data_IF_271468438913
#
_entry.id   IF_271468438913
#
_cell.length_a   1.000
_cell.length_b   1.000
_cell.length_c   1.000
_cell.angle_alpha   90.00
_cell.angle_beta   90.00
_cell.angle_gamma   90.00
#
_symmetry.space_group_name_H-M   'P 1'
#
loop_
_entity.id
_entity.type
_entity.pdbx_description
1 polymer ?
#
# COMPACT_ATOMS: atom_id res chain seq x y z
N UNK A 1 9.83 4.43 6.91
CA UNK A 1 8.65 3.49 6.61
C UNK A 1 7.63 4.02 4.91
N UNK A 2 8.14 5.39 4.72
CA UNK A 2 6.58 5.67 3.19
C UNK A 2 7.76 4.76 2.17
N UNK A 3 8.48 3.94 2.47
CA UNK A 3 9.63 3.52 0.93
C UNK A 3 9.75 2.18 1.24
N UNK A 4 8.77 1.75 2.47
CA UNK A 4 8.80 0.32 2.07
C UNK A 4 7.30 -0.54 1.75
N UNK A 5 7.59 -1.99 1.36
CA UNK A 5 6.65 -2.58 1.25
C UNK A 5 5.33 -2.66 2.21
N UNK A 6 5.39 -2.32 2.94
CA UNK A 6 4.26 -2.06 4.28
C UNK A 6 3.27 -0.78 4.10
N UNK A 7 4.25 0.37 3.12
CA UNK A 7 3.17 1.47 3.05
C UNK A 7 2.23 0.78 1.70
N UNK A 8 3.24 -0.17 0.49
CA UNK A 8 1.99 -0.67 -0.58
C UNK A 8 0.57 -1.55 0.28
N UNK A 9 1.04 -2.65 0.72
CA UNK A 9 -0.21 -2.94 1.42
C UNK A 9 -1.19 -1.53 2.46
N UNK A 10 -0.72 -1.16 3.04
CA UNK A 10 -1.59 0.09 3.72
C UNK A 10 -2.35 0.51 3.33
N UNK A 11 -1.50 1.61 1.92
CA UNK A 11 -2.81 1.85 0.65
C UNK A 11 -3.96 0.51 0.60
N UNK A 12 -3.62 -0.10 0.13
CA UNK A 12 -4.74 -1.20 -0.43
C UNK A 12 -5.42 -1.54 0.97
N UNK A 13 -5.19 -1.73 1.88
CA UNK A 13 -5.52 -1.29 3.01
C UNK A 13 -7.02 -0.43 3.21
N UNK A 14 -6.22 0.61 3.32
CA UNK A 14 -7.40 1.95 3.29
C UNK A 14 -8.04 2.07 2.49
N UNK A 15 -7.74 1.54 1.10
CA UNK A 15 -8.53 1.32 0.10
C UNK A 15 -9.89 0.56 -0.20
N UNK A 16 -9.85 -0.87 0.49
CA UNK A 16 -10.29 -1.84 0.97
C UNK A 16 -11.62 -1.17 1.54
N UNK A 17 -11.44 -0.26 2.95
CA UNK A 17 -11.83 -0.26 4.26
C UNK A 17 -12.56 1.23 3.49
N UNK A 18 -12.43 1.59 2.65
CA UNK A 18 -12.91 3.04 2.00
C UNK A 18 -14.05 2.57 0.85
N UNK A 19 -14.37 1.42 0.72
CA UNK A 19 -14.66 1.29 -0.60
C UNK A 19 -16.53 1.39 0.39
N UNK A 20 -17.20 2.16 -0.84
CA UNK A 20 -19.13 2.20 -0.04
C UNK A 20 -18.94 2.71 1.21
N UNK A 21 -17.84 3.51 1.61
CA UNK A 21 -17.88 4.32 2.29
C UNK A 21 -17.84 6.20 2.27
N UNK A 22 -16.99 5.99 1.12
CA UNK A 22 -16.65 8.06 0.41
C UNK A 22 -16.48 7.97 -1.03
N UNK A 23 -17.08 9.03 -1.88
CA UNK A 23 -17.22 9.34 -2.54
C UNK A 23 -16.14 9.44 -3.97
N UNK A 24 -14.87 10.26 -2.67
CA UNK A 24 -13.76 10.41 -3.05
C UNK A 24 -12.49 10.01 -2.18
N UNK A 25 -11.18 9.36 -2.79
CA UNK A 25 -9.95 9.45 -1.57
C UNK A 25 -8.98 10.29 -2.32
N UNK A 26 -8.41 11.37 -1.43
CA UNK A 26 -6.77 12.23 -1.94
C UNK A 26 -5.98 11.66 -1.11
N UNK A 27 -4.72 10.94 -2.08
CA UNK A 27 -3.73 10.74 -1.57
C UNK A 27 -2.30 12.22 -1.08
N UNK A 28 -1.74 12.11 -0.27
CA UNK A 28 -0.97 13.34 -0.51
C UNK A 28 0.72 12.80 -0.01
N UNK A 29 1.52 12.87 -1.13
CA UNK A 29 1.97 13.71 -2.11
C UNK A 29 1.91 12.78 -3.01
N UNK A 30 1.64 13.35 -3.96
CA UNK A 30 2.41 12.49 -5.38
C UNK A 30 3.66 12.42 -5.70
N UNK A 31 4.37 12.72 -5.13
CA UNK A 31 6.06 13.13 -5.66
C UNK A 31 6.72 13.87 -4.16
N UNK A 32 7.84 13.22 -4.45
CA UNK A 32 9.06 13.90 -3.32
C UNK A 32 9.61 14.83 -3.76
N UNK A 33 9.61 15.61 -4.95
CA UNK A 33 9.94 16.50 -5.46
C UNK A 33 9.55 17.56 -4.24
N UNK A 34 8.30 18.02 -3.80
CA UNK A 34 7.81 18.69 -2.68
C UNK A 34 8.75 18.39 -1.30
N UNK A 35 9.47 17.86 -0.72
CA UNK A 35 9.88 17.78 0.33
C UNK A 35 11.38 18.59 0.42
N UNK A 36 11.50 19.32 1.02
CA UNK A 36 11.84 20.59 1.39
C UNK A 36 13.63 20.35 1.95
N UNK A 37 13.75 18.77 1.84
CA UNK A 37 14.65 18.13 2.50
C UNK A 37 16.23 18.39 1.25
N UNK A 38 16.96 19.31 1.87
CA UNK A 38 17.79 19.64 0.58
C UNK A 38 19.08 19.42 0.93
N UNK A 39 19.10 18.39 1.82
CA UNK A 39 20.48 17.80 2.26
C UNK A 39 20.74 16.15 2.17
N UNK A 40 19.80 15.71 1.44
CA UNK A 40 19.94 14.21 1.42
C UNK A 40 19.50 13.91 -0.57
N UNK A 41 21.41 13.19 -0.47
CA UNK A 41 21.29 12.65 -1.84
C UNK A 41 20.92 11.30 -2.27
N UNK A 42 19.87 10.78 -1.28
CA UNK A 42 19.45 9.40 -1.30
C UNK A 42 18.36 9.34 -1.88
N UNK A 43 18.78 8.14 -2.66
CA UNK A 43 17.51 7.98 -3.69
C UNK A 43 16.35 7.46 -2.92
N UNK A 44 16.03 7.33 -1.73
CA UNK A 44 15.18 7.11 -0.48
C UNK A 44 15.32 7.74 0.74
N UNK A 45 14.43 8.18 1.24
CA UNK A 45 14.68 9.47 2.00
C UNK A 45 13.13 9.59 3.55
N UNK A 46 12.55 7.96 3.05
CA UNK A 46 11.51 8.70 3.97
C UNK A 46 10.49 9.19 3.56
N UNK A 47 10.07 10.29 2.88
CA UNK A 47 9.68 11.09 2.31
C UNK A 47 8.05 10.55 1.64
N UNK A 48 6.74 11.38 1.42
CA UNK A 48 5.66 10.59 1.50
C UNK A 48 5.44 10.47 0.13
N UNK A 49 5.75 10.52 -1.29
CA UNK A 49 5.63 10.83 -2.31
C UNK A 49 5.34 9.35 -2.65
N UNK A 50 4.64 9.41 -3.89
CA UNK A 50 4.52 7.65 -4.40
C UNK A 50 5.64 7.48 -5.62
N UNK A 51 6.27 8.67 -6.08
CA UNK A 51 7.24 8.64 -6.83
C UNK A 51 8.60 9.32 -5.69
N UNK A 52 9.78 8.90 -5.70
CA UNK A 52 10.67 9.69 -5.51
C UNK A 52 11.28 10.73 -6.40
N UNK A 53 12.16 11.65 -6.08
CA UNK A 53 12.70 13.01 -6.89
C UNK A 53 13.20 12.59 -8.13
N UNK A 54 13.28 11.42 -8.56
CA UNK A 54 13.87 10.86 -9.84
C UNK A 54 12.67 10.11 -10.36
N UNK A 55 11.90 10.17 -9.76
CA UNK A 55 10.80 9.49 -10.64
C UNK A 55 10.29 8.12 -10.96
N UNK A 56 11.12 7.58 -9.42
CA UNK A 56 10.91 5.98 -9.20
C UNK A 56 10.03 5.52 -8.71
N UNK A 57 9.02 4.61 -8.78
CA UNK A 57 7.34 4.18 -8.89
C UNK A 57 8.00 3.56 -6.97
N UNK A 58 7.52 4.56 -5.67
CA UNK A 58 7.75 3.21 -4.33
C UNK A 58 6.63 2.43 -4.44
N UNK A 59 6.50 1.55 -3.29
CA UNK A 59 5.72 0.52 -3.32
C UNK A 59 4.10 0.96 -3.11
N UNK A 60 4.00 2.52 -2.41
CA UNK A 60 3.13 2.56 -2.19
C UNK A 60 2.23 3.09 -3.58
N UNK A 61 2.77 3.27 -5.16
CA UNK A 61 2.62 4.07 -6.26
C UNK A 61 1.57 2.60 -6.57
N UNK A 62 2.58 1.44 -6.25
CA UNK A 62 1.83 -0.14 -6.70
C UNK A 62 0.55 -0.51 -5.67
N UNK A 63 0.88 0.07 -4.73
CA UNK A 63 -0.72 -0.19 -3.98
C UNK A 63 -1.97 0.32 -5.12
N UNK A 64 -1.76 1.71 -5.39
CA UNK A 64 -3.18 2.33 -6.13
C UNK A 64 -2.69 1.84 -7.38
N UNK A 65 -1.90 1.51 -8.15
CA UNK A 65 -1.80 1.01 -9.97
C UNK A 65 -2.60 -0.43 -9.65
N UNK A 66 -1.90 -1.38 -8.26
CA UNK A 66 -3.00 -2.68 -8.45
C UNK A 66 -4.19 -2.42 -8.28
N UNK A 67 -4.66 -1.65 -7.55
CA UNK A 67 -6.37 -0.80 -7.37
C UNK A 67 -7.25 -0.75 -8.25
N UNK A 68 -6.41 0.44 -8.92
CA UNK A 68 -6.77 0.78 -10.35
C UNK A 68 -6.95 -0.23 -11.79
N UNK A 69 -6.29 -1.48 -11.47
CA UNK A 69 -6.66 -2.55 -12.55
C UNK A 69 -8.66 -3.56 -11.89
N UNK A 70 -8.67 -2.95 -10.97
CA UNK A 70 -10.25 -3.96 -10.87
C UNK A 70 -11.40 -3.37 -11.90
N UNK A 71 -12.10 -4.42 -11.66
CA UNK A 71 -13.32 -4.11 -12.72
C UNK A 71 -13.93 -3.40 -13.14
N UNK A 72 -15.10 -2.47 -13.55
CA UNK A 72 -16.42 -2.18 -13.39
C UNK A 72 -17.29 -2.20 -12.30
N UNK A 73 -17.04 -3.63 -12.16
CA UNK A 73 -18.64 -4.13 -11.52
C UNK A 73 -17.64 -4.97 -9.77
N UNK A 74 -18.23 -4.40 -8.86
CA UNK A 74 -17.75 -4.99 -8.02
C UNK A 74 -18.81 -6.64 -7.43
N UNK A 75 -18.37 -7.61 -7.20
CA UNK A 75 -18.96 -9.04 -6.96
C UNK A 75 -18.92 -9.34 -5.74
N UNK A 76 -17.63 -8.71 -4.90
CA UNK A 76 -17.16 -8.87 -3.26
C UNK A 76 -16.29 -8.02 -2.95
N UNK A 77 -16.60 -7.71 -1.28
CA UNK A 77 -15.17 -6.92 -0.40
C UNK A 77 -15.21 -7.62 0.70
N UNK A 78 -13.93 -7.73 0.91
CA UNK A 78 -13.87 -7.73 2.57
C UNK A 78 -12.83 -6.85 3.19
N UNK A 79 -12.50 -6.94 4.59
CA UNK A 79 -11.38 -6.18 4.60
C UNK A 79 -9.74 -6.69 4.99
N UNK A 80 -9.73 -7.70 3.87
CA UNK A 80 -8.44 -8.19 3.51
C UNK A 80 -8.41 -8.50 1.51
N UNK A 81 -9.60 -8.23 1.31
CA UNK A 81 -9.59 -8.36 -0.41
C UNK A 81 -10.90 -7.73 -0.73
N UNK A 82 -10.38 -7.07 -2.55
CA UNK A 82 -12.06 -6.85 -2.87
C UNK A 82 -12.05 -7.81 -4.41
N UNK A 83 -13.19 -8.12 -4.93
CA UNK A 83 -13.03 -9.08 -6.20
C UNK A 83 -14.23 -8.13 -7.25
N UNK A 84 -13.72 -7.79 -8.40
CA UNK A 84 -13.88 -7.02 -9.68
C UNK A 84 -14.51 -8.08 -10.89
N UNK A 85 -15.51 -7.60 -11.73
CA UNK A 85 -15.20 -7.70 -12.78
C UNK A 85 -16.05 -6.83 -14.21
N UNK A 86 -15.28 -7.25 -15.49
CA UNK A 86 -15.99 -6.66 -16.50
C UNK A 86 -17.15 -7.25 -16.91
N UNK A 87 -17.84 -8.22 -16.33
CA UNK A 87 -18.88 -9.25 -17.15
C UNK A 87 -18.73 -9.97 -18.12
N UNK A 88 -17.50 -10.00 -18.81
CA UNK A 88 -17.01 -10.93 -19.72
C UNK A 88 -15.90 -11.49 -19.22
N UNK A 89 -16.10 -12.21 -18.52
CA UNK A 89 -15.63 -13.33 -18.09
C UNK A 89 -14.28 -13.48 -17.47
N UNK A 90 -13.51 -11.82 -17.35
CA UNK A 90 -12.74 -11.55 -16.28
C UNK A 90 -12.71 -10.91 -15.09
N UNK A 91 -12.05 -11.43 -13.93
CA UNK A 91 -12.33 -11.32 -12.74
C UNK A 91 -10.81 -10.37 -12.29
N UNK A 92 -11.10 -9.88 -11.46
CA UNK A 92 -9.81 -8.77 -10.39
C UNK A 92 -9.58 -9.39 -9.18
N UNK A 93 -8.85 -9.41 -9.14
CA UNK A 93 -8.48 -10.15 -7.54
C UNK A 93 -7.59 -8.77 -6.81
N UNK A 94 -7.87 -7.81 -5.71
CA UNK A 94 -6.60 -7.05 -5.38
C UNK A 94 -6.72 -7.48 -3.60
N UNK A 95 -6.04 -8.03 -2.99
CA UNK A 95 -5.54 -8.51 -1.90
C UNK A 95 -4.28 -7.50 -1.24
N UNK A 96 -4.37 -7.57 0.61
CA UNK A 96 -3.12 -6.91 1.09
C UNK A 96 -3.12 -8.34 2.82
N UNK A 97 -1.80 -8.33 3.16
CA UNK A 97 -1.26 -8.74 3.80
C UNK A 97 -0.80 -7.74 4.63
N UNK A 98 -1.44 -6.50 5.31
CA UNK A 98 -0.81 -5.47 5.80
C UNK A 98 -0.91 -5.87 7.46
N UNK A 99 0.19 -5.88 7.86
CA UNK A 99 0.82 -5.75 9.20
C UNK A 99 1.27 -4.46 10.09
N UNK A 100 0.03 -3.88 11.28
CA UNK A 100 0.51 -3.03 11.85
C UNK A 100 2.17 -3.12 12.19
N UNK A 101 2.75 -2.04 12.71
CA UNK A 101 4.12 -1.95 13.38
C UNK A 101 3.62 -2.42 14.74
N UNK A 102 4.90 -3.52 15.36
CA UNK A 102 4.46 -3.83 16.31
C UNK A 102 5.27 -2.90 17.85
N UNK A 103 4.98 -3.60 18.73
CA UNK A 103 5.34 -2.83 19.87
C UNK A 103 7.12 -2.25 19.90
N UNK A 104 7.77 -3.10 19.19
CA UNK A 104 9.41 -2.88 19.34
C UNK A 104 9.79 -1.24 18.02
N UNK A 105 8.74 -1.31 17.31
CA UNK A 105 8.61 -0.04 16.48
C UNK A 105 8.61 1.23 17.42
N UNK A 106 7.48 1.44 17.83
CA UNK A 106 7.30 2.68 18.95
C UNK A 106 8.43 2.86 20.21
N UNK A 107 9.16 1.87 20.40
CA UNK A 107 10.34 1.76 21.27
C UNK A 107 11.60 2.43 20.79
N UNK A 108 11.71 2.60 19.28
CA UNK A 108 13.03 3.09 18.62
C UNK A 108 12.59 4.54 18.33
N UNK A 109 13.25 5.37 18.23
CA UNK A 109 13.08 6.98 17.15
C UNK A 109 12.92 6.38 16.21
N UNK A 110 12.56 7.03 15.03
CA UNK A 110 12.51 6.62 13.70
C UNK A 110 13.35 7.34 13.04
N UNK A 111 14.10 8.03 13.20
CA UNK A 111 15.37 8.40 12.60
C UNK A 111 16.70 7.30 12.99
N UNK A 112 16.34 6.41 14.11
CA UNK A 112 17.17 5.52 14.42
C UNK A 112 17.14 3.91 14.22
N UNK A 113 15.75 4.11 12.73
CA UNK A 113 15.64 2.83 12.81
C UNK A 113 16.09 2.96 10.92
N UNK A 114 16.89 1.23 10.41
CA UNK A 114 17.82 0.77 9.55
C UNK A 114 17.14 0.43 9.11
N UNK A 115 17.19 0.26 7.44
CA UNK A 115 16.45 -0.29 6.95
C UNK A 115 16.31 -2.23 6.60
N UNK A 116 17.58 -2.85 7.27
CA UNK A 116 18.08 -3.82 7.47
C UNK A 116 16.89 -4.34 8.85
N UNK A 117 16.68 -3.43 9.92
CA UNK A 117 16.04 -3.39 10.90
C UNK A 117 14.33 -3.70 11.25
N UNK A 118 13.94 -3.24 9.42
CA UNK A 118 12.35 -3.00 9.02
C UNK A 118 11.92 -4.21 9.59
N UNK A 119 12.11 -5.34 9.23
CA UNK A 119 11.46 -6.75 9.35
C UNK A 119 10.93 -7.42 10.69
N UNK A 120 12.20 -6.52 11.95
CA UNK A 120 11.60 -6.81 13.18
C UNK A 120 10.44 -6.27 13.63
N UNK A 121 9.85 -4.92 13.05
CA UNK A 121 8.63 -4.09 13.53
C UNK A 121 7.61 -4.61 13.18
N UNK A 122 7.55 -5.93 11.95
CA UNK A 122 5.99 -6.73 11.15
C UNK A 122 6.22 -7.71 12.01
N UNK A 123 4.77 -8.34 12.03
CA UNK A 123 4.64 -10.03 12.01
C UNK A 123 5.09 -10.24 10.68
N UNK A 124 5.49 -11.42 10.56
CA UNK A 124 5.19 -12.31 9.28
C UNK A 124 4.64 -13.27 8.97
N UNK A 125 3.06 -13.08 10.03
CA UNK A 125 2.50 -14.30 9.52
C UNK A 125 1.99 -14.61 7.95
N UNK A 126 1.76 -15.66 7.00
CA UNK A 126 1.28 -15.12 5.76
C UNK A 126 -0.73 -14.98 6.23
N UNK A 127 -1.43 -14.46 4.98
CA UNK A 127 -2.60 -14.49 5.19
C UNK A 127 -2.51 -15.41 3.60
N UNK A 128 -3.76 -16.15 4.42
CA UNK A 128 -4.61 -17.39 3.07
C UNK A 128 -5.79 -16.80 2.11
N UNK A 129 -5.72 -16.98 0.95
CA UNK A 129 -7.12 -16.44 0.80
C UNK A 129 -7.74 -17.59 -0.55
N UNK A 130 -8.67 -17.48 -0.09
CA UNK A 130 -9.64 -18.93 -0.84
C UNK A 130 -10.58 -18.17 -1.53
N UNK A 131 -11.00 -17.94 -2.98
CA UNK A 131 -11.77 -17.73 -3.92
C UNK A 131 -12.60 -18.71 -4.66
N UNK A 132 -13.89 -18.85 -4.50
CA UNK A 132 -14.60 -19.18 -5.31
C UNK A 132 -15.50 -18.80 -6.50
N UNK A 133 -15.29 -18.49 -7.33
CA UNK A 133 -16.14 -18.31 -8.85
C UNK A 133 -16.62 -18.84 -9.57
N UNK A 134 -17.88 -18.60 -9.91
CA UNK A 134 -18.96 -19.60 -10.49
C UNK A 134 -19.16 -18.75 -11.41
N UNK A 135 -18.81 -19.36 -12.61
CA UNK A 135 -19.15 -18.62 -14.09
C UNK A 135 -20.78 -18.74 -14.13
#
# INVERSE_FOLDING_TARGET
MNDSVFKGAYIIKNLLEMVDKVDLAGYWFGSDLFSEYYDTNHLIDGSGGLLTKDGICKPAYYGFQFFNRSGAYLLDHDNGSIITTNLHDSYFITCHNYKSPNFQYYRVEENKIRIQDLPQFFDQEPKQFCFLIHG
#
